data_IF_180887809834
#
_entry.id   IF_180887809834
#
_cell.length_a   1.000
_cell.length_b   1.000
_cell.length_c   1.000
_cell.angle_alpha   90.00
_cell.angle_beta   90.00
_cell.angle_gamma   90.00
#
_symmetry.space_group_name_H-M   'P 1'
#
loop_
_entity.id
_entity.type
_entity.pdbx_description
1 polymer ?
#
# COMPACT_ATOMS: atom_id res chain seq x y z
N UNK A 1 22.02 29.71 -28.26
CA UNK A 1 22.19 28.47 -27.47
C UNK A 1 21.78 28.20 -25.95
N UNK A 2 21.39 28.90 -25.10
CA UNK A 2 20.25 29.11 -23.78
C UNK A 2 19.04 27.98 -24.22
N UNK A 3 18.35 28.73 -25.38
CA UNK A 3 17.02 28.45 -25.69
C UNK A 3 16.76 26.81 -26.43
N UNK A 4 18.08 26.16 -27.00
CA UNK A 4 18.41 25.29 -27.35
C UNK A 4 18.48 24.14 -26.03
N UNK A 5 19.44 24.23 -25.23
CA UNK A 5 19.53 23.49 -23.90
C UNK A 5 18.27 23.32 -23.25
N UNK A 6 17.47 24.23 -22.96
CA UNK A 6 16.12 24.03 -22.52
C UNK A 6 15.03 23.17 -23.00
N UNK A 7 15.27 23.17 -24.31
CA UNK A 7 14.23 21.91 -25.45
C UNK A 7 14.89 20.66 -25.05
N UNK A 8 16.24 20.56 -24.98
CA UNK A 8 16.92 18.96 -25.28
C UNK A 8 16.75 18.66 -23.18
N UNK A 9 16.52 19.59 -22.51
CA UNK A 9 15.82 19.07 -20.95
C UNK A 9 14.68 18.97 -20.84
N UNK A 10 14.00 19.82 -21.37
CA UNK A 10 12.49 19.38 -21.87
C UNK A 10 12.25 17.97 -22.40
N UNK A 11 12.78 17.84 -23.84
CA UNK A 11 12.92 16.51 -24.18
C UNK A 11 13.08 15.10 -23.40
N UNK A 12 14.40 15.13 -22.65
CA UNK A 12 15.09 14.48 -21.44
C UNK A 12 13.93 14.13 -20.79
N UNK A 13 13.63 15.29 -19.80
CA UNK A 13 12.78 14.78 -18.93
C UNK A 13 10.61 14.12 -19.29
N UNK A 14 10.61 14.62 -20.68
CA UNK A 14 9.73 13.82 -21.03
C UNK A 14 9.61 12.11 -21.78
N UNK A 15 11.00 11.55 -22.23
CA UNK A 15 11.10 10.82 -22.24
C UNK A 15 11.37 10.38 -20.90
N UNK A 16 11.94 10.42 -19.83
CA UNK A 16 11.87 10.06 -18.56
C UNK A 16 10.45 9.58 -17.67
N UNK A 17 9.34 10.29 -18.13
CA UNK A 17 7.97 10.47 -18.15
C UNK A 17 7.50 9.23 -18.06
N UNK A 18 7.93 8.61 -19.29
CA UNK A 18 7.04 7.31 -20.25
C UNK A 18 8.06 5.94 -19.81
N UNK A 19 8.75 6.25 -18.83
CA UNK A 19 9.31 4.93 -18.02
C UNK A 19 8.13 4.25 -17.43
N UNK A 20 7.17 3.64 -18.25
CA UNK A 20 5.61 2.72 -17.28
C UNK A 20 6.46 1.74 -15.80
N UNK A 21 5.74 2.32 -14.59
CA UNK A 21 6.13 1.42 -14.09
C UNK A 21 5.80 0.22 -14.30
N UNK A 22 6.30 -0.43 -14.78
CA UNK A 22 6.14 -2.21 -15.21
C UNK A 22 6.07 -3.19 -13.69
N UNK A 23 5.15 -2.43 -12.98
CA UNK A 23 4.45 -3.24 -11.60
C UNK A 23 4.62 -4.71 -12.03
N UNK A 24 5.09 -6.37 -11.74
CA UNK A 24 3.97 -7.17 -12.02
C UNK A 24 2.96 -7.00 -12.17
N UNK A 25 2.53 -7.98 -12.30
CA UNK A 25 0.69 -8.08 -12.19
C UNK A 25 0.76 -8.68 -10.55
N UNK A 26 1.54 -9.48 -10.03
CA UNK A 26 1.50 -9.17 -8.02
C UNK A 26 1.58 -7.81 -7.54
N UNK A 27 2.91 -7.09 -7.89
CA UNK A 27 2.89 -5.95 -7.33
C UNK A 27 1.72 -5.07 -7.63
N UNK A 28 1.06 -5.05 -8.95
CA UNK A 28 -0.19 -4.11 -9.22
C UNK A 28 -1.17 -4.62 -8.34
N UNK A 29 -1.54 -5.80 -7.87
CA UNK A 29 -2.44 -6.14 -7.39
C UNK A 29 -2.44 -5.85 -5.89
N UNK A 30 -0.64 -6.02 -5.42
CA UNK A 30 -1.02 -5.35 -3.90
C UNK A 30 -0.57 -4.05 -3.73
N UNK A 31 -0.82 -3.22 -4.83
CA UNK A 31 -0.82 -1.68 -4.83
C UNK A 31 -2.29 -0.95 -5.22
N UNK A 32 -2.75 -1.31 -5.75
CA UNK A 32 -4.53 -1.61 -5.97
C UNK A 32 -5.19 -2.23 -5.15
N UNK A 33 -4.97 -3.25 -4.22
CA UNK A 33 -5.89 -3.76 -2.85
C UNK A 33 -5.20 -2.95 -2.00
N UNK A 34 -4.25 -2.03 -1.40
CA UNK A 34 -3.28 -1.86 -0.67
C UNK A 34 -2.70 -2.95 0.56
N UNK A 35 -2.43 -3.65 -0.11
CA UNK A 35 -2.20 -5.28 0.90
C UNK A 35 -0.75 -4.43 2.50
N UNK A 36 -0.41 -3.80 1.49
CA UNK A 36 1.07 -3.88 2.50
C UNK A 36 0.65 -3.02 3.54
N UNK A 37 -0.69 -2.32 3.57
CA UNK A 37 -0.80 -0.93 4.18
C UNK A 37 -2.24 -1.78 5.12
N UNK A 38 -2.45 -2.71 5.15
CA UNK A 38 -3.64 -3.40 5.05
C UNK A 38 -3.88 -3.15 6.99
N UNK A 39 -2.58 -4.04 7.00
CA UNK A 39 -2.75 -4.11 9.31
C UNK A 39 -2.97 -2.90 9.65
N UNK A 40 -2.24 -1.89 9.00
CA UNK A 40 -2.23 -0.41 9.43
C UNK A 40 -3.54 -0.07 9.50
N UNK A 41 -4.06 0.41 8.16
CA UNK A 41 -5.28 0.82 8.51
C UNK A 41 -6.47 0.11 9.11
N UNK A 42 -6.42 -0.81 8.96
CA UNK A 42 -7.35 -2.08 10.31
C UNK A 42 -7.09 -1.46 11.30
N UNK A 43 -5.68 -1.47 11.74
CA UNK A 43 -5.23 -0.83 13.33
C UNK A 43 -5.93 0.94 13.44
N UNK A 44 -5.73 1.67 12.87
CA UNK A 44 -5.99 2.92 12.87
C UNK A 44 -7.65 3.15 12.74
N UNK A 45 -8.25 2.25 12.20
CA UNK A 45 -10.02 2.12 12.74
C UNK A 45 -10.19 1.29 13.98
N UNK A 46 -9.67 0.73 14.67
CA UNK A 46 -9.79 0.44 16.12
C UNK A 46 -9.44 1.54 16.76
N UNK A 47 -8.30 1.95 16.48
CA UNK A 47 -7.68 3.45 17.52
C UNK A 47 -9.04 4.42 17.26
N UNK A 48 -8.94 4.87 16.12
CA UNK A 48 -10.57 6.00 15.94
C UNK A 48 -12.30 5.13 16.72
N UNK A 49 -12.35 4.42 16.43
CA UNK A 49 -13.68 3.46 17.24
C UNK A 49 -13.30 3.78 19.30
N UNK A 50 -12.16 3.38 19.01
CA UNK A 50 -11.80 3.51 20.97
C UNK A 50 -11.92 5.06 21.14
N UNK A 51 -11.39 5.68 20.17
CA UNK A 51 -11.20 6.90 20.46
C UNK A 51 -12.96 7.86 21.26
N UNK A 52 -13.41 7.30 19.95
CA UNK A 52 -15.02 7.45 19.76
C UNK A 52 -15.68 7.29 21.36
N UNK A 53 -15.64 5.87 21.05
CA UNK A 53 -16.91 5.87 22.46
C UNK A 53 -15.83 5.55 23.52
N UNK A 54 -14.86 5.66 23.82
CA UNK A 54 -13.70 5.94 24.92
C UNK A 54 -14.05 4.39 25.79
N UNK A 55 -13.33 3.50 25.05
CA UNK A 55 -13.35 1.99 25.05
C UNK A 55 -12.02 2.11 25.16
N UNK A 56 -12.07 1.79 27.05
CA UNK A 56 -10.61 0.64 27.49
C UNK A 56 -10.41 -0.39 26.74
N UNK A 57 -9.46 -0.61 26.45
CA UNK A 57 -8.78 -1.90 25.40
C UNK A 57 -7.88 -2.59 26.78
N UNK A 58 -7.90 -3.92 26.76
CA UNK A 58 -6.69 -4.51 27.48
C UNK A 58 -5.97 -5.21 26.66
N UNK A 59 -4.86 -5.95 27.31
CA UNK A 59 -3.62 -6.37 26.40
C UNK A 59 -4.04 -7.02 25.39
N UNK A 60 -4.65 -8.15 25.85
CA UNK A 60 -5.77 -9.41 25.45
C UNK A 60 -6.42 -8.93 23.79
N UNK A 61 -7.10 -7.71 24.15
CA UNK A 61 -7.90 -7.42 23.22
C UNK A 61 -6.82 -6.58 22.07
N UNK A 62 -5.74 -5.85 22.58
CA UNK A 62 -4.86 -5.34 21.87
C UNK A 62 -3.85 -6.61 21.08
N UNK A 63 -3.77 -7.60 21.59
CA UNK A 63 -2.69 -9.06 20.38
C UNK A 63 -4.17 -9.52 19.66
N UNK A 64 -5.05 -9.91 20.37
CA UNK A 64 -6.04 -10.33 19.45
C UNK A 64 -6.90 -9.58 17.71
N UNK A 65 -6.41 -7.91 18.24
CA UNK A 65 -7.14 -7.20 17.46
C UNK A 65 -5.27 -7.08 16.35
N UNK A 66 -4.65 -7.05 16.82
CA UNK A 66 -2.48 -7.25 16.10
C UNK A 66 -2.76 -8.75 15.22
N UNK A 67 -3.87 -9.79 15.54
CA UNK A 67 -3.67 -10.78 14.72
C UNK A 67 -4.53 -10.98 14.02
N UNK A 68 -5.46 -10.22 13.83
CA UNK A 68 -6.25 -10.26 12.87
C UNK A 68 -6.02 -9.57 11.91
N UNK A 69 -5.44 -7.90 12.30
CA UNK A 69 -5.03 -7.08 11.51
C UNK A 69 -3.87 -7.71 10.58
N UNK A 70 -3.19 -8.05 10.93
CA UNK A 70 -2.20 -9.12 10.34
C UNK A 70 -2.68 -9.70 9.28
N UNK A 71 -3.56 -10.51 10.38
CA UNK A 71 -4.16 -11.78 9.30
C UNK A 71 -4.99 -11.30 8.13
N UNK A 72 -5.32 -10.18 8.11
CA UNK A 72 -6.25 -9.71 6.78
C UNK A 72 -4.92 -9.45 5.79
N UNK A 73 -4.07 -8.46 6.28
CA UNK A 73 -2.75 -8.63 5.49
C UNK A 73 -2.13 -9.48 5.06
N UNK A 74 -1.94 -10.80 5.41
CA UNK A 74 -1.41 -12.03 4.82
C UNK A 74 -2.05 -12.91 3.88
N UNK A 75 -3.75 -12.86 3.88
CA UNK A 75 -4.17 -12.99 3.25
C UNK A 75 -4.43 -12.50 2.25
N UNK A 76 -4.67 -10.86 2.32
CA UNK A 76 -4.58 -10.09 0.93
C UNK A 76 -3.26 -10.70 0.13
N UNK A 77 -2.05 -10.28 0.39
CA UNK A 77 -0.78 -10.19 -0.21
C UNK A 77 -0.75 -12.42 -0.88
N UNK A 78 -1.55 -13.14 0.14
CA UNK A 78 -1.28 -14.22 -0.58
C UNK A 78 -2.75 -14.26 -1.39
N UNK A 79 -3.62 -13.80 -1.22
CA UNK A 79 -5.27 -13.78 -3.22
C UNK A 79 -4.16 -13.41 -3.93
N UNK A 80 -3.70 -12.35 -3.79
CA UNK A 80 -2.64 -11.77 -4.96
C UNK A 80 -1.43 -12.36 -5.57
N UNK A 81 -0.72 -13.03 -4.72
CA UNK A 81 0.29 -14.32 -5.24
C UNK A 81 -0.59 -15.55 -5.71
N UNK A 82 -1.75 -15.76 -5.28
CA UNK A 82 -2.06 -17.07 -6.13
C UNK A 82 -3.19 -16.63 -7.54
N UNK A 83 -3.57 -15.48 -7.43
CA UNK A 83 -3.95 -15.01 -8.72
C UNK A 83 -3.16 -14.40 -9.99
N UNK A 84 -1.96 -14.23 -9.79
CA UNK A 84 -1.03 -14.17 -10.85
C UNK A 84 0.32 -15.07 -10.53
N UNK A 85 0.50 -16.47 -10.43
CA UNK A 85 1.26 -16.73 -10.11
C UNK A 85 2.51 -16.60 -11.40
N UNK A 86 4.03 -16.53 -10.86
CA UNK A 86 5.06 -16.08 -11.92
C UNK A 86 4.53 -16.96 -13.18
#
# INVERSE_FOLDING_TARGET
>A
MRKIIFIIVVLIFGLTTNVCNYLSPQEKCMEDNACRNRAQACFAGFALVNVLFHIEVSNEEITSRAFLCNTLQSNCELDCYRKHPY
#
